data_IF_552084635104
#
_entry.id   IF_552084635104
#
_cell.length_a   1.000
_cell.length_b   1.000
_cell.length_c   1.000
_cell.angle_alpha   90.00
_cell.angle_beta   90.00
_cell.angle_gamma   90.00
#
_symmetry.space_group_name_H-M   'P 1'
#
loop_
_entity.id
_entity.type
_entity.pdbx_description
1 polymer ?
#
# COMPACT_ATOMS: atom_id res chain seq x y z
N UNK A 1 -5.20 20.39 29.28
CA UNK A 1 -6.22 19.52 29.12
C UNK A 1 -6.65 18.11 28.06
N UNK A 2 -6.57 16.82 28.43
CA UNK A 2 -6.49 15.79 28.17
C UNK A 2 -7.38 15.63 27.20
N UNK A 3 -6.73 14.96 26.08
CA UNK A 3 -7.20 14.21 25.05
C UNK A 3 -8.04 13.51 25.11
N UNK A 4 -9.53 13.69 24.42
CA UNK A 4 -10.71 12.36 24.55
C UNK A 4 -10.36 12.13 22.82
N UNK A 5 -9.52 12.00 22.21
CA UNK A 5 -9.93 11.15 20.92
C UNK A 5 -10.44 9.80 21.23
N UNK A 6 -11.59 9.41 21.09
CA UNK A 6 -11.97 8.03 20.56
C UNK A 6 -12.91 7.43 21.46
N UNK A 7 -13.80 7.16 20.84
CA UNK A 7 -14.97 5.64 21.52
C UNK A 7 -14.33 4.91 21.85
N UNK A 8 -13.80 3.85 23.02
CA UNK A 8 -13.46 3.11 23.54
C UNK A 8 -14.21 1.91 22.44
N UNK A 9 -12.92 1.17 21.64
CA UNK A 9 -13.41 -0.14 21.28
C UNK A 9 -14.05 -1.16 22.13
N UNK A 10 -15.17 -1.27 22.32
CA UNK A 10 -16.33 -2.35 22.55
C UNK A 10 -16.10 -3.42 21.60
N UNK A 11 -14.94 -4.69 22.76
CA UNK A 11 -14.99 -5.67 22.04
C UNK A 11 -16.27 -6.95 21.98
N UNK A 12 -17.41 -6.05 23.04
CA UNK A 12 -18.36 -6.90 22.82
C UNK A 12 -19.53 -6.18 21.84
N UNK A 13 -18.99 -5.25 20.92
CA UNK A 13 -20.22 -5.14 19.57
C UNK A 13 -20.61 -6.40 18.45
N UNK A 14 -22.31 -6.39 19.40
CA UNK A 14 -22.60 -7.28 18.05
C UNK A 14 -22.05 -7.60 16.45
N UNK A 15 -21.66 -8.40 16.00
CA UNK A 15 -21.33 -8.83 14.64
C UNK A 15 -21.84 -7.63 13.54
N UNK A 16 -21.49 -6.76 13.24
CA UNK A 16 -21.94 -5.94 12.37
C UNK A 16 -21.51 -6.06 10.84
N UNK A 17 -22.58 -6.68 10.21
CA UNK A 17 -22.11 -6.85 8.55
C UNK A 17 -21.59 -6.15 7.73
N UNK A 18 -21.98 -4.59 7.93
CA UNK A 18 -21.54 -3.23 7.05
C UNK A 18 -19.81 -2.96 7.46
N UNK A 19 -19.73 -3.43 8.37
CA UNK A 19 -18.58 -3.69 9.20
C UNK A 19 -17.10 -4.28 8.78
N UNK A 20 -17.86 -6.22 8.55
CA UNK A 20 -16.91 -6.86 8.10
C UNK A 20 -16.76 -7.06 6.60
N UNK A 21 -17.73 -6.14 6.02
CA UNK A 21 -17.92 -5.73 4.36
C UNK A 21 -16.71 -4.73 4.00
N UNK A 22 -17.18 -4.00 5.38
CA UNK A 22 -16.04 -3.10 4.65
C UNK A 22 -14.23 -3.28 5.28
N UNK A 23 -14.39 -4.42 6.13
CA UNK A 23 -12.96 -4.92 6.30
C UNK A 23 -12.57 -6.14 5.33
N UNK A 24 -13.44 -6.52 5.00
CA UNK A 24 -13.12 -7.54 3.51
C UNK A 24 -12.63 -6.34 2.39
N UNK A 25 -13.61 -5.15 2.25
CA UNK A 25 -12.95 -4.45 1.33
C UNK A 25 -11.59 -4.08 1.34
N UNK A 26 -11.47 -3.68 2.65
CA UNK A 26 -10.53 -2.81 2.58
C UNK A 26 -9.39 -3.92 2.46
N UNK A 27 -9.08 -5.51 3.17
CA UNK A 27 -8.39 -6.38 3.01
C UNK A 27 -7.68 -6.78 1.94
N UNK A 28 -8.76 -6.71 0.39
CA UNK A 28 -8.86 -6.79 -0.87
C UNK A 28 -8.15 -5.30 -1.86
N UNK A 29 -8.83 -4.63 -1.17
CA UNK A 29 -7.47 -3.49 -1.68
C UNK A 29 -6.31 -3.41 -0.78
N UNK A 30 -5.92 -3.61 -0.46
CA UNK A 30 -4.50 -4.01 0.34
C UNK A 30 -3.68 -4.97 -0.72
N UNK A 31 -4.13 -5.95 -0.86
CA UNK A 31 -3.13 -7.03 -1.56
C UNK A 31 -3.70 -6.91 -2.62
N UNK A 32 -4.29 -6.02 -3.30
CA UNK A 32 -3.97 -5.37 -4.56
C UNK A 32 -3.21 -4.60 -5.17
N UNK A 33 -3.52 -3.39 -3.86
CA UNK A 33 -1.90 -2.40 -4.12
C UNK A 33 -0.67 -3.33 -3.70
N UNK A 34 -0.67 -4.45 -3.28
CA UNK A 34 0.87 -5.25 -2.58
C UNK A 34 1.36 -5.50 -3.80
N UNK A 35 0.43 -5.82 -4.54
CA UNK A 35 0.85 -7.15 -5.94
C UNK A 35 0.99 -5.94 -6.94
N UNK A 36 0.57 -4.63 -7.03
CA UNK A 36 0.77 -3.75 -8.08
C UNK A 36 2.24 -3.27 -7.66
N UNK A 37 2.22 -3.09 -6.17
CA UNK A 37 3.50 -2.60 -6.07
C UNK A 37 4.52 -3.65 -6.27
N UNK A 38 4.76 -4.86 -6.29
CA UNK A 38 5.47 -6.08 -6.13
C UNK A 38 5.65 -5.89 -8.10
N UNK A 39 4.75 -5.58 -8.75
CA UNK A 39 4.69 -5.80 -10.18
C UNK A 39 5.98 -4.86 -10.68
N UNK A 40 5.42 -3.37 -9.90
CA UNK A 40 6.21 -2.10 -10.23
C UNK A 40 8.04 -2.11 -10.04
N UNK A 41 7.88 -3.17 -8.72
CA UNK A 41 9.39 -2.99 -8.30
C UNK A 41 10.17 -3.92 -9.64
N UNK A 42 9.69 -5.11 -9.92
CA UNK A 42 9.68 -6.61 -10.78
C UNK A 42 10.44 -5.69 -12.34
N UNK A 43 9.52 -4.65 -12.97
CA UNK A 43 9.64 -3.93 -13.72
C UNK A 43 10.82 -2.43 -14.14
N UNK A 44 11.00 -2.36 -12.94
CA UNK A 44 11.73 -1.31 -12.13
C UNK A 44 12.88 -1.77 -12.52
N UNK A 45 13.56 -2.98 -12.14
CA UNK A 45 14.60 -3.52 -12.28
C UNK A 45 15.23 -4.29 -13.59
N UNK A 46 13.96 -4.83 -14.05
CA UNK A 46 13.91 -4.93 -15.29
C UNK A 46 14.42 -4.27 -16.93
N UNK A 47 13.80 -3.41 -16.32
CA UNK A 47 13.86 -1.55 -17.09
C UNK A 47 15.22 -1.07 -17.03
N UNK A 48 15.78 -1.16 -15.68
CA UNK A 48 17.35 -0.60 -15.23
C UNK A 48 18.57 -1.98 -15.93
N UNK A 49 17.89 -3.23 -15.66
CA UNK A 49 19.05 -4.45 -16.45
C UNK A 49 19.19 -3.88 -18.20
N UNK A 50 17.83 -3.80 -18.59
CA UNK A 50 18.12 -3.63 -19.81
C UNK A 50 18.49 -2.14 -20.57
N UNK A 51 18.15 -1.12 -19.51
CA UNK A 51 18.68 -0.08 -20.39
C UNK A 51 20.46 -0.05 -20.10
N UNK A 52 20.72 -1.01 -18.79
CA UNK A 52 22.54 -1.45 -18.82
C UNK A 52 23.37 -1.72 -19.77
N UNK A 53 22.17 -2.38 -20.92
CA UNK A 53 22.55 -3.40 -21.38
C UNK A 53 22.57 -2.69 -22.85
N UNK A 54 21.78 -1.74 -23.26
CA UNK A 54 21.67 -1.18 -24.20
C UNK A 54 22.44 0.13 -24.11
N UNK A 55 23.31 0.24 -22.92
CA UNK A 55 24.16 1.69 -23.09
C UNK A 55 23.26 3.03 -22.82
N UNK A 56 21.98 2.85 -22.78
CA UNK A 56 21.29 3.89 -22.35
C UNK A 56 20.95 4.86 -20.88
N UNK A 57 20.90 6.05 -20.98
CA UNK A 57 20.73 6.64 -19.57
C UNK A 57 19.44 6.49 -18.83
N UNK A 58 19.77 6.02 -17.44
CA UNK A 58 19.34 6.06 -16.30
C UNK A 58 17.91 6.50 -16.55
N UNK A 59 16.65 5.96 -15.50
CA UNK A 59 15.04 6.67 -15.63
C UNK A 59 15.33 7.61 -15.00
N UNK A 60 14.50 8.68 -15.48
CA UNK A 60 14.42 9.40 -14.89
C UNK A 60 13.30 10.03 -14.03
N UNK A 61 12.43 8.75 -13.76
CA UNK A 61 11.16 8.37 -12.92
C UNK A 61 11.88 8.92 -11.15
N UNK A 62 10.77 9.30 -10.64
CA UNK A 62 11.03 9.78 -9.12
C UNK A 62 10.76 8.15 -8.91
N UNK A 63 10.91 7.96 -6.97
CA UNK A 63 10.78 6.97 -6.34
C UNK A 63 9.19 6.84 -6.53
N UNK A 64 8.59 5.66 -6.57
CA UNK A 64 7.61 5.50 -5.88
C UNK A 64 7.07 6.10 -4.17
N UNK A 65 5.94 6.92 -3.92
CA UNK A 65 6.54 7.60 -2.75
C UNK A 65 5.58 6.36 -2.22
N UNK A 66 5.42 5.89 -0.77
CA UNK A 66 4.48 5.29 -0.08
C UNK A 66 3.13 5.69 -0.20
N UNK A 67 2.17 4.77 -0.65
CA UNK A 67 0.37 5.67 -0.55
C UNK A 67 -0.10 5.63 0.47
N UNK A 68 -1.50 5.75 0.42
CA UNK A 68 -2.02 6.74 1.43
C UNK A 68 -2.53 5.36 2.96
N UNK A 69 -2.10 4.05 2.69
CA UNK A 69 -1.76 2.89 3.52
C UNK A 69 -0.39 3.03 4.25
N UNK A 70 0.45 4.25 3.99
CA UNK A 70 1.82 4.05 3.68
C UNK A 70 2.16 3.21 5.18
N UNK A 71 3.34 2.52 4.89
CA UNK A 71 4.00 1.87 5.68
C UNK A 71 5.12 2.71 6.03
N UNK A 72 4.89 3.79 6.42
CA UNK A 72 5.92 4.90 7.03
C UNK A 72 6.34 4.57 8.55
N UNK A 73 7.71 3.84 9.18
CA UNK A 73 8.12 3.89 10.31
C UNK A 73 7.18 3.17 10.96
#
# INVERSE_FOLDING_TARGET
TTSKRGRKRDDNLPPNRARDVQRAFRARRASHLEALEQRVIILEDENTRLRAALDLPPSDRPPLGTGPTGRGK
#
